data_IF_425451640545
#
_entry.id   IF_425451640545
#
_cell.length_a   1.000
_cell.length_b   1.000
_cell.length_c   1.000
_cell.angle_alpha   90.00
_cell.angle_beta   90.00
_cell.angle_gamma   90.00
#
_symmetry.space_group_name_H-M   'P 1'
#
loop_
_entity.id
_entity.type
_entity.pdbx_description
1 polymer ?
#
# COMPACT_ATOMS: atom_id res chain seq x y z
N UNK A 1 4.71 -34.74 -103.55
CA UNK A 1 5.42 -32.96 -104.08
C UNK A 1 6.01 -33.02 -102.71
N UNK A 2 7.31 -32.04 -103.19
CA UNK A 2 7.79 -31.62 -102.28
C UNK A 2 7.79 -31.39 -101.07
N UNK A 3 8.94 -31.34 -100.25
CA UNK A 3 9.99 -31.45 -99.87
C UNK A 3 10.96 -31.06 -98.38
N UNK A 4 11.77 -31.59 -97.93
CA UNK A 4 12.49 -31.68 -96.89
C UNK A 4 12.47 -31.70 -95.73
N UNK A 5 12.60 -32.14 -94.86
CA UNK A 5 14.25 -32.81 -93.59
C UNK A 5 14.08 -31.40 -92.75
N UNK A 6 14.41 -32.11 -91.56
CA UNK A 6 15.71 -31.88 -90.75
C UNK A 6 15.04 -32.28 -89.61
N UNK A 7 15.73 -33.53 -88.47
CA UNK A 7 16.58 -33.84 -88.19
C UNK A 7 17.60 -33.08 -86.59
N UNK A 8 16.84 -33.77 -85.52
CA UNK A 8 17.97 -34.51 -84.82
C UNK A 8 17.82 -33.58 -83.12
N UNK A 9 17.92 -34.48 -81.93
CA UNK A 9 18.43 -35.68 -81.76
C UNK A 9 18.26 -36.18 -80.10
N UNK A 10 18.63 -36.78 -80.03
CA UNK A 10 18.02 -37.94 -78.63
C UNK A 10 18.63 -37.47 -77.38
N UNK A 11 18.17 -37.31 -76.18
CA UNK A 11 18.70 -38.18 -75.20
C UNK A 11 17.51 -38.31 -73.97
N UNK A 12 17.09 -39.60 -73.51
CA UNK A 12 17.51 -39.89 -72.05
C UNK A 12 16.42 -38.69 -70.92
N UNK A 13 15.68 -39.77 -70.21
CA UNK A 13 15.60 -41.03 -69.30
C UNK A 13 14.62 -41.33 -68.86
N UNK A 14 14.52 -42.46 -68.03
CA UNK A 14 13.15 -43.04 -68.10
C UNK A 14 13.24 -43.08 -65.99
N UNK A 15 12.02 -42.69 -65.58
CA UNK A 15 12.07 -42.79 -64.09
C UNK A 15 10.08 -42.22 -63.79
N UNK A 16 9.98 -43.52 -63.06
CA UNK A 16 8.82 -43.79 -62.39
C UNK A 16 7.30 -42.91 -62.44
N UNK A 17 6.47 -44.07 -62.44
CA UNK A 17 5.14 -44.15 -62.40
C UNK A 17 4.32 -44.23 -60.82
N UNK A 18 5.44 -43.02 -59.90
CA UNK A 18 4.68 -43.00 -58.24
C UNK A 18 4.39 -41.75 -58.02
N UNK A 19 4.46 -40.85 -58.75
CA UNK A 19 4.28 -39.40 -58.46
C UNK A 19 2.34 -39.10 -58.75
N UNK A 20 2.04 -40.04 -59.11
CA UNK A 20 0.78 -39.60 -59.25
C UNK A 20 -0.97 -40.28 -58.18
N UNK A 21 0.14 -41.15 -57.31
CA UNK A 21 -0.44 -41.40 -56.27
C UNK A 21 -0.87 -40.96 -55.51
N UNK A 22 0.28 -40.25 -55.48
CA UNK A 22 0.35 -38.82 -53.99
C UNK A 22 -0.17 -37.52 -54.19
N UNK A 23 -0.43 -37.35 -55.67
CA UNK A 23 -1.60 -36.49 -55.83
C UNK A 23 -2.85 -36.24 -55.75
N UNK A 24 -3.37 -37.80 -55.88
CA UNK A 24 -4.85 -38.18 -55.15
C UNK A 24 -5.13 -38.14 -54.00
N UNK A 25 -4.06 -38.14 -53.18
CA UNK A 25 -4.19 -38.13 -51.43
C UNK A 25 -3.87 -36.90 -50.79
N UNK A 26 -3.13 -36.20 -51.88
CA UNK A 26 -2.72 -34.26 -51.79
C UNK A 26 -4.14 -33.43 -51.42
N UNK A 27 -4.63 -33.85 -52.40
CA UNK A 27 -6.15 -33.01 -52.19
C UNK A 27 -7.44 -33.10 -51.70
N UNK A 28 -7.42 -34.62 -50.91
CA UNK A 28 -8.37 -34.72 -49.76
C UNK A 28 -8.29 -34.14 -48.33
N UNK A 29 -6.94 -34.32 -48.27
CA UNK A 29 -6.35 -33.89 -47.10
C UNK A 29 -6.39 -32.65 -47.07
N UNK A 30 -6.16 -31.79 -48.05
CA UNK A 30 -6.08 -30.11 -48.13
C UNK A 30 -7.02 -29.18 -48.14
N UNK A 31 -8.56 -30.38 -48.69
CA UNK A 31 -9.70 -29.30 -48.55
C UNK A 31 -10.92 -29.85 -46.94
N UNK A 32 -9.85 -30.69 -46.42
CA UNK A 32 -10.43 -31.15 -44.93
C UNK A 32 -9.63 -29.99 -43.48
N UNK A 33 -8.04 -29.84 -44.06
CA UNK A 33 -7.17 -29.28 -43.52
C UNK A 33 -7.85 -27.72 -43.35
N UNK A 34 -8.35 -27.32 -44.77
CA UNK A 34 -8.91 -26.42 -45.19
C UNK A 34 -10.38 -25.14 -44.57
N UNK A 35 -11.25 -26.45 -43.95
CA UNK A 35 -12.65 -26.46 -43.36
C UNK A 35 -11.87 -26.36 -41.98
N UNK A 36 -10.95 -27.28 -41.50
CA UNK A 36 -10.92 -27.24 -39.69
C UNK A 36 -9.75 -25.95 -39.42
N UNK A 37 -9.26 -25.69 -40.07
CA UNK A 37 -8.42 -23.91 -40.00
C UNK A 37 -9.12 -22.37 -39.91
N UNK A 38 -10.62 -23.07 -40.24
CA UNK A 38 -11.54 -21.83 -40.42
C UNK A 38 -12.35 -21.78 -39.05
N UNK A 39 -12.03 -23.25 -38.04
CA UNK A 39 -12.57 -23.47 -37.06
C UNK A 39 -12.23 -22.98 -35.67
N UNK A 40 -10.57 -22.92 -35.45
CA UNK A 40 -10.18 -22.32 -34.07
C UNK A 40 -9.54 -21.42 -34.75
N UNK A 41 -10.13 -19.83 -34.71
CA UNK A 41 -9.19 -18.52 -34.30
C UNK A 41 -10.32 -17.70 -35.00
N UNK A 42 -11.68 -17.62 -34.54
CA UNK A 42 -12.59 -16.25 -34.50
C UNK A 42 -12.23 -15.52 -33.15
N UNK A 43 -10.77 -15.51 -33.52
CA UNK A 43 -10.72 -14.08 -32.49
C UNK A 43 -11.88 -12.77 -32.84
N UNK A 44 -13.14 -12.71 -32.15
CA UNK A 44 -14.10 -12.19 -32.54
C UNK A 44 -13.19 -10.84 -31.96
N UNK A 45 -12.93 -9.81 -32.83
CA UNK A 45 -12.17 -8.60 -32.87
C UNK A 45 -13.53 -7.77 -31.88
N UNK A 46 -13.85 -7.76 -30.66
CA UNK A 46 -14.94 -6.90 -30.13
C UNK A 46 -14.52 -5.43 -30.81
N UNK A 47 -15.54 -4.75 -30.36
CA UNK A 47 -15.22 -3.31 -30.64
C UNK A 47 -14.66 -2.72 -29.03
N UNK A 48 -14.00 -1.63 -28.95
CA UNK A 48 -13.71 -0.69 -28.28
C UNK A 48 -14.24 -0.78 -26.78
N UNK A 49 -13.72 -1.39 -25.92
CA UNK A 49 -13.86 -0.93 -23.83
C UNK A 49 -14.11 0.12 -23.47
N UNK A 50 -15.25 0.91 -23.65
CA UNK A 50 -16.17 2.11 -22.91
C UNK A 50 -15.89 1.78 -21.07
N UNK A 51 -14.91 2.21 -20.50
CA UNK A 51 -15.23 2.64 -18.87
C UNK A 51 -16.11 3.79 -18.51
N UNK A 52 -17.25 3.83 -18.05
CA UNK A 52 -18.19 5.01 -17.19
C UNK A 52 -17.81 4.97 -16.38
N UNK A 53 -17.45 6.62 -16.24
CA UNK A 53 -17.08 6.94 -14.58
C UNK A 53 -18.02 7.63 -13.85
N UNK A 54 -19.74 8.16 -14.92
CA UNK A 54 -20.25 9.38 -14.22
C UNK A 54 -21.39 8.83 -15.24
N UNK A 55 -22.40 9.66 -14.53
CA UNK A 55 -24.32 9.50 -15.85
C UNK A 55 -23.73 10.58 -16.88
N UNK A 56 -22.53 11.82 -16.77
CA UNK A 56 -22.54 12.72 -18.23
C UNK A 56 -22.11 11.46 -19.34
N UNK A 57 -21.20 11.10 -18.74
CA UNK A 57 -20.64 10.16 -20.04
C UNK A 57 -21.54 9.24 -20.44
N UNK A 58 -22.43 8.59 -19.89
CA UNK A 58 -23.92 7.91 -20.09
C UNK A 58 -24.75 8.83 -21.42
N UNK A 59 -24.81 9.50 -20.76
CA UNK A 59 -26.02 10.84 -21.62
C UNK A 59 -25.36 10.96 -22.98
N UNK A 60 -23.77 10.98 -22.85
CA UNK A 60 -23.20 11.56 -24.36
C UNK A 60 -23.50 10.43 -24.99
N UNK A 61 -23.20 9.00 -24.45
CA UNK A 61 -23.65 7.69 -25.32
C UNK A 61 -25.06 7.56 -25.60
N UNK A 62 -26.15 8.11 -25.32
CA UNK A 62 -27.44 8.16 -25.30
C UNK A 62 -27.56 9.40 -26.76
N UNK A 63 -27.00 10.52 -26.40
CA UNK A 63 -27.28 11.84 -27.82
C UNK A 63 -26.80 11.80 -28.27
N UNK A 64 -25.20 11.25 -28.26
CA UNK A 64 -24.34 11.47 -29.49
C UNK A 64 -23.98 10.33 -30.86
N UNK A 65 -24.73 8.72 -30.30
CA UNK A 65 -24.56 7.58 -30.51
C UNK A 65 -23.08 7.33 -31.12
N UNK A 66 -22.15 7.44 -29.61
CA UNK A 66 -20.87 7.54 -30.25
C UNK A 66 -20.46 6.11 -30.58
N UNK A 67 -21.11 4.88 -30.52
CA UNK A 67 -20.60 3.85 -31.09
C UNK A 67 -20.86 3.66 -32.56
N UNK A 68 -19.80 3.11 -33.11
CA UNK A 68 -20.37 2.54 -34.49
C UNK A 68 -20.10 1.26 -34.98
N UNK A 69 -20.20 0.64 -33.83
CA UNK A 69 -20.76 -1.08 -33.73
C UNK A 69 -20.98 -1.99 -32.82
N UNK A 70 -22.32 -2.96 -33.04
CA UNK A 70 -23.09 -3.80 -31.95
C UNK A 70 -21.68 -4.95 -31.26
N UNK A 71 -20.55 -4.46 -31.14
CA UNK A 71 -19.81 -5.55 -30.88
C UNK A 71 -18.57 -4.26 -29.34
N UNK A 72 -19.20 -3.21 -29.29
CA UNK A 72 -18.60 -2.14 -28.05
C UNK A 72 -18.76 -2.89 -26.92
N UNK A 73 -18.01 -2.88 -25.95
CA UNK A 73 -18.13 -3.38 -24.57
C UNK A 73 -18.66 -2.14 -23.71
N UNK A 74 -19.32 -2.03 -23.04
CA UNK A 74 -19.68 -1.21 -21.94
C UNK A 74 -19.56 -1.51 -20.65
N UNK A 75 -18.45 -1.07 -19.62
CA UNK A 75 -18.29 -1.13 -18.36
C UNK A 75 -19.27 -0.35 -17.45
N UNK A 76 -19.94 -0.43 -16.20
CA UNK A 76 -20.73 0.52 -15.88
C UNK A 76 -20.13 0.26 -14.17
N UNK A 77 -19.27 0.83 -13.46
CA UNK A 77 -19.35 0.56 -12.41
C UNK A 77 -20.89 -0.19 -11.27
N UNK A 78 -20.58 -0.65 -10.69
CA UNK A 78 -22.11 -1.59 -9.26
C UNK A 78 -22.44 0.16 -8.99
N UNK A 79 -21.66 0.44 -8.14
CA UNK A 79 -22.05 1.81 -7.50
C UNK A 79 -22.58 2.95 -8.83
N UNK A 80 -22.18 3.16 -9.81
CA UNK A 80 -23.14 3.51 -10.15
C UNK A 80 -24.20 3.40 -11.03
N UNK A 81 -24.13 2.09 -11.15
CA UNK A 81 -25.15 1.46 -12.04
C UNK A 81 -26.28 0.96 -10.87
N UNK A 82 -26.07 0.79 -9.59
CA UNK A 82 -27.53 0.79 -8.32
C UNK A 82 -28.21 2.51 -8.14
N UNK A 83 -26.84 3.37 -8.89
CA UNK A 83 -27.31 4.52 -8.45
C UNK A 83 -28.19 5.67 -9.50
N UNK A 84 -27.96 5.26 -10.43
CA UNK A 84 -28.92 5.90 -12.12
C UNK A 84 -29.99 6.20 -11.76
N UNK A 85 -30.39 7.06 -11.89
CA UNK A 85 -31.77 7.43 -11.90
C UNK A 85 -32.62 6.25 -12.62
N UNK A 86 -34.22 5.83 -12.56
CA UNK A 86 -34.96 5.06 -13.16
C UNK A 86 -34.80 4.70 -14.64
N UNK A 87 -34.98 6.14 -14.83
CA UNK A 87 -34.98 6.18 -16.41
C UNK A 87 -34.00 6.14 -17.24
N UNK A 88 -33.02 6.19 -16.75
CA UNK A 88 -31.25 5.74 -17.37
C UNK A 88 -31.61 4.61 -16.84
N UNK A 89 -32.24 3.54 -15.76
CA UNK A 89 -31.65 2.05 -16.02
C UNK A 89 -32.78 1.31 -17.21
N UNK A 90 -33.78 1.99 -17.52
CA UNK A 90 -34.84 1.25 -18.43
C UNK A 90 -34.17 1.98 -19.95
N UNK A 91 -33.78 2.73 -20.24
CA UNK A 91 -32.70 2.97 -21.28
C UNK A 91 -31.41 1.70 -21.41
N UNK A 92 -30.43 1.49 -20.25
CA UNK A 92 -29.69 0.61 -20.33
C UNK A 92 -30.57 -0.83 -21.08
N UNK A 93 -31.55 -0.75 -20.08
CA UNK A 93 -32.58 -2.35 -20.22
C UNK A 93 -32.21 -2.22 -21.81
N UNK A 94 -32.80 -1.28 -22.12
CA UNK A 94 -33.37 -1.25 -23.67
C UNK A 94 -31.85 -1.29 -24.51
N UNK A 95 -30.99 -0.91 -24.47
CA UNK A 95 -29.87 -0.85 -25.78
C UNK A 95 -29.31 -2.60 -25.11
N UNK A 96 -29.42 -2.91 -23.97
CA UNK A 96 -28.81 -4.43 -23.75
C UNK A 96 -29.60 -5.51 -24.54
N UNK A 97 -31.53 -5.28 -24.13
CA UNK A 97 -32.59 -5.87 -24.77
C UNK A 97 -32.29 -6.09 -26.48
N UNK A 98 -31.77 -5.02 -27.10
CA UNK A 98 -30.88 -4.74 -28.52
C UNK A 98 -30.14 -5.19 -28.60
N UNK A 99 -29.65 -5.69 -27.89
CA UNK A 99 -27.76 -6.14 -28.21
C UNK A 99 -27.12 -5.11 -28.70
N UNK A 100 -27.66 -3.80 -28.78
CA UNK A 100 -26.20 -2.95 -29.54
C UNK A 100 -25.05 -2.79 -28.28
N UNK A 101 -24.88 -2.97 -27.52
CA UNK A 101 -23.84 -3.28 -26.49
C UNK A 101 -23.60 -4.70 -26.00
N UNK A 102 -22.69 -4.68 -25.44
CA UNK A 102 -22.41 -6.04 -24.38
C UNK A 102 -22.08 -5.26 -23.33
N UNK A 103 -22.68 -5.62 -21.92
CA UNK A 103 -22.63 -4.94 -20.69
C UNK A 103 -21.45 -6.14 -20.36
N UNK A 104 -20.53 -5.77 -19.57
CA UNK A 104 -19.56 -6.52 -18.86
C UNK A 104 -19.99 -5.85 -17.04
N UNK A 105 -19.92 -7.47 -16.58
CA UNK A 105 -19.48 -7.25 -15.37
C UNK A 105 -18.65 -6.69 -14.58
N UNK A 106 -18.32 -5.83 -13.39
CA UNK A 106 -16.83 -5.57 -12.81
C UNK A 106 -17.53 -6.02 -11.28
N UNK A 107 -15.87 -5.25 -10.81
CA UNK A 107 -16.19 -5.87 -8.89
C UNK A 107 -16.64 -4.41 -8.52
N UNK A 108 -17.54 -5.29 -7.14
CA UNK A 108 -18.57 -4.09 -6.47
C UNK A 108 -18.13 -2.96 -6.36
N UNK A 109 -16.94 -2.47 -5.60
CA UNK A 109 -15.99 -1.33 -5.51
C UNK A 109 -14.98 -1.01 -6.02
N UNK A 110 -14.59 -1.18 -7.69
CA UNK A 110 -13.40 -1.39 -8.45
C UNK A 110 -12.23 -1.28 -7.52
N UNK A 111 -12.44 -2.73 -7.21
CA UNK A 111 -10.92 -3.59 -6.76
C UNK A 111 -10.42 -4.56 -7.46
N UNK A 112 -8.81 -4.03 -6.99
CA UNK A 112 -8.10 -5.17 -8.16
C UNK A 112 -8.23 -6.42 -7.73
N UNK A 113 -8.69 -7.90 -7.39
CA UNK A 113 -9.00 -8.98 -7.74
C UNK A 113 -7.70 -9.57 -7.05
N UNK A 114 -6.82 -9.75 -7.91
CA UNK A 114 -5.07 -10.44 -7.62
C UNK A 114 -4.41 -9.36 -6.55
N UNK A 115 -4.79 -8.20 -6.08
CA UNK A 115 -4.65 -7.70 -5.27
C UNK A 115 -5.05 -8.17 -3.89
N UNK A 116 -6.21 -8.16 -3.92
CA UNK A 116 -6.86 -8.95 -2.65
C UNK A 116 -6.23 -10.49 -2.38
N UNK A 117 -6.44 -10.72 -3.51
CA UNK A 117 -6.18 -12.33 -3.50
C UNK A 117 -4.57 -12.24 -3.07
N UNK A 118 -3.68 -11.66 -3.49
CA UNK A 118 -2.28 -11.41 -2.96
C UNK A 118 -2.28 -10.78 -1.12
N UNK A 119 -2.92 -10.32 -0.59
CA UNK A 119 -3.45 -9.55 0.68
C UNK A 119 -4.12 -10.76 1.36
N UNK A 120 -4.04 -11.81 0.81
CA UNK A 120 -4.86 -12.95 1.21
C UNK A 120 -6.44 -12.82 2.22
N UNK A 121 -7.14 -12.40 1.15
CA UNK A 121 -8.27 -11.94 1.18
C UNK A 121 -9.52 -12.77 0.39
N UNK A 122 -9.18 -14.00 0.15
CA UNK A 122 -9.79 -14.72 -1.08
C UNK A 122 -11.54 -14.60 -1.00
N UNK A 123 -11.91 -14.46 0.22
CA UNK A 123 -13.11 -14.08 0.56
C UNK A 123 -14.37 -12.76 -0.19
N UNK A 124 -13.13 -11.99 0.38
CA UNK A 124 -13.54 -10.35 -0.52
C UNK A 124 -13.67 -10.85 -1.59
N UNK A 125 -12.24 -11.19 -2.78
CA UNK A 125 -12.41 -11.33 -3.90
C UNK A 125 -13.97 -12.20 -4.38
N UNK A 126 -14.06 -12.87 -3.87
CA UNK A 126 -15.79 -13.83 -3.77
C UNK A 126 -16.61 -12.42 -3.68
N UNK A 127 -16.65 -12.60 -2.55
CA UNK A 127 -17.91 -11.34 -2.37
C UNK A 127 -17.76 -9.81 -3.34
N UNK A 128 -16.76 -9.73 -3.94
CA UNK A 128 -16.45 -8.35 -4.47
C UNK A 128 -17.37 -8.58 -5.81
N UNK A 129 -17.06 -10.10 -6.24
CA UNK A 129 -17.87 -10.37 -7.91
C UNK A 129 -18.73 -10.53 -7.64
N UNK A 130 -19.63 -11.40 -6.32
CA UNK A 130 -20.58 -11.49 -6.33
C UNK A 130 -21.51 -10.35 -6.05
N UNK A 131 -21.13 -9.84 -5.37
CA UNK A 131 -22.40 -8.27 -5.21
C UNK A 131 -22.15 -7.83 -6.31
N UNK A 132 -20.91 -7.50 -7.11
CA UNK A 132 -20.63 -6.55 -8.64
C UNK A 132 -22.19 -7.23 -9.41
N UNK A 133 -22.42 -9.06 -9.40
CA UNK A 133 -23.35 -9.89 -9.85
C UNK A 133 -24.33 -9.18 -10.08
N UNK A 134 -24.79 -9.03 -8.80
CA UNK A 134 -26.11 -8.58 -7.59
C UNK A 134 -26.67 -7.48 -8.69
N UNK A 135 -26.16 -6.61 -8.00
CA UNK A 135 -26.24 -5.02 -8.99
C UNK A 135 -26.63 -4.93 -10.22
N UNK A 136 -25.45 -6.07 -11.22
CA UNK A 136 -26.08 -6.29 -12.53
C UNK A 136 -27.54 -6.69 -13.21
N UNK A 137 -27.79 -8.02 -11.96
CA UNK A 137 -28.60 -8.77 -12.00
C UNK A 137 -30.10 -8.05 -11.63
N UNK A 138 -29.88 -6.72 -11.05
CA UNK A 138 -31.00 -6.33 -9.96
C UNK A 138 -31.61 -5.60 -11.60
N UNK A 139 -30.43 -4.82 -12.05
CA UNK A 139 -30.67 -3.83 -13.24
C UNK A 139 -31.22 -4.57 -14.56
N UNK A 140 -30.54 -5.44 -14.74
CA UNK A 140 -30.54 -6.07 -16.00
C UNK A 140 -31.77 -7.43 -16.71
N UNK A 141 -31.70 -8.04 -15.43
CA UNK A 141 -32.94 -9.30 -15.30
C UNK A 141 -31.89 -10.59 -15.56
N UNK A 142 -30.84 -10.15 -16.05
CA UNK A 142 -29.46 -11.60 -16.24
C UNK A 142 -28.10 -11.14 -15.44
N UNK A 143 -27.61 -12.79 -15.75
CA UNK A 143 -26.12 -12.70 -15.27
C UNK A 143 -25.24 -12.03 -16.50
N UNK A 144 -24.21 -11.39 -15.97
CA UNK A 144 -23.44 -10.85 -17.17
C UNK A 144 -22.65 -11.92 -17.45
N UNK A 145 -22.26 -12.86 -18.76
CA UNK A 145 -21.30 -13.41 -19.06
C UNK A 145 -19.97 -12.95 -19.37
N UNK A 146 -19.57 -11.65 -19.56
CA UNK A 146 -18.68 -10.80 -19.74
C UNK A 146 -18.01 -10.00 -18.45
N UNK A 147 -17.01 -10.20 -18.10
CA UNK A 147 -15.99 -9.66 -17.18
C UNK A 147 -15.08 -8.61 -17.43
N UNK A 148 -14.73 -7.53 -17.01
CA UNK A 148 -13.87 -6.77 -16.73
C UNK A 148 -13.17 -6.65 -15.60
N UNK A 149 -12.20 -6.63 -15.41
CA UNK A 149 -10.68 -6.33 -14.44
C UNK A 149 -10.64 -5.40 -14.27
N UNK A 150 -10.95 -4.87 -12.97
CA UNK A 150 -10.18 -3.05 -12.93
C UNK A 150 -9.21 -3.38 -13.15
N UNK A 151 -9.06 -2.05 -14.43
CA UNK A 151 -7.47 -1.76 -15.04
C UNK A 151 -7.28 -2.66 -16.13
N UNK A 152 -7.65 -3.46 -16.18
CA UNK A 152 -7.75 -5.01 -16.58
C UNK A 152 -6.58 -5.97 -16.56
N UNK A 153 -6.80 -5.73 -14.70
CA UNK A 153 -5.55 -6.79 -14.47
C UNK A 153 -6.51 -8.33 -13.76
N UNK A 154 -5.90 -9.16 -14.39
CA UNK A 154 -6.47 -10.36 -13.85
C UNK A 154 -4.86 -11.20 -13.44
N UNK A 155 -5.16 -12.61 -12.80
CA UNK A 155 -4.44 -13.49 -12.70
C UNK A 155 -4.75 -15.02 -12.67
N UNK A 156 -4.31 -15.78 -12.72
CA UNK A 156 -4.70 -17.23 -12.90
C UNK A 156 -5.58 -17.68 -11.89
N UNK A 157 -5.29 -17.67 -10.81
CA UNK A 157 -6.50 -18.06 -9.35
C UNK A 157 -8.07 -17.03 -9.37
N UNK A 158 -7.63 -15.27 -9.78
CA UNK A 158 -8.77 -14.46 -9.93
C UNK A 158 -9.80 -15.19 -11.41
N UNK A 159 -8.66 -15.45 -12.18
CA UNK A 159 -9.75 -16.08 -13.29
C UNK A 159 -10.37 -17.40 -13.01
N UNK A 160 -10.14 -18.26 -12.41
CA UNK A 160 -10.60 -19.81 -11.56
C UNK A 160 -12.00 -19.17 -10.74
N UNK A 161 -11.76 -18.28 -9.86
CA UNK A 161 -13.00 -17.75 -9.48
C UNK A 161 -13.93 -17.22 -10.20
N UNK A 162 -13.68 -16.38 -11.18
CA UNK A 162 -14.72 -15.46 -11.75
C UNK A 162 -15.32 -16.53 -13.20
N UNK A 163 -14.80 -17.97 -13.48
CA UNK A 163 -15.17 -19.27 -13.92
C UNK A 163 -16.17 -19.65 -13.28
N UNK A 164 -16.13 -19.98 -11.80
CA UNK A 164 -16.99 -20.32 -10.53
C UNK A 164 -18.05 -19.49 -10.62
N UNK A 165 -17.92 -17.89 -10.64
CA UNK A 165 -19.33 -17.21 -10.45
C UNK A 165 -20.18 -17.15 -11.63
N UNK A 166 -19.58 -17.95 -12.95
CA UNK A 166 -20.64 -17.76 -14.07
C UNK A 166 -19.80 -17.41 -15.35
N UNK A 167 -18.55 -16.04 -15.09
CA UNK A 167 -18.28 -15.63 -16.34
C UNK A 167 -17.46 -16.55 -17.42
N UNK A 168 -17.66 -16.17 -18.28
CA UNK A 168 -17.22 -17.36 -19.19
C UNK A 168 -16.27 -16.12 -20.01
N UNK A 169 -15.75 -14.77 -19.79
CA UNK A 169 -15.20 -14.05 -21.02
C UNK A 169 -14.55 -12.96 -19.38
N UNK A 170 -13.25 -12.60 -20.10
CA UNK A 170 -12.89 -11.73 -19.55
C UNK A 170 -12.33 -10.48 -20.95
N UNK A 171 -12.20 -8.84 -20.63
CA UNK A 171 -11.97 -8.19 -21.50
C UNK A 171 -10.97 -7.20 -20.83
N UNK A 172 -10.04 -6.55 -21.08
CA UNK A 172 -9.25 -5.46 -20.78
C UNK A 172 -9.34 -4.51 -21.37
N UNK A 173 -8.35 -3.41 -21.76
CA UNK A 173 -8.74 -1.64 -21.83
C UNK A 173 -7.60 -1.79 -23.04
N UNK A 174 -6.94 -3.11 -23.59
CA UNK A 174 -6.10 -3.25 -24.93
C UNK A 174 -6.84 -3.86 -25.94
N UNK A 175 -8.53 -3.91 -25.54
CA UNK A 175 -9.70 -4.86 -26.08
C UNK A 175 -9.22 -6.17 -26.78
N UNK A 176 -8.65 -6.50 -25.54
CA UNK A 176 -7.85 -7.83 -26.01
C UNK A 176 -8.74 -8.82 -25.32
N UNK A 177 -9.97 -9.69 -25.96
CA UNK A 177 -10.75 -10.30 -24.86
C UNK A 177 -10.24 -12.05 -25.18
N UNK A 178 -10.18 -12.56 -23.92
CA UNK A 178 -9.73 -14.08 -23.69
C UNK A 178 -10.99 -14.94 -23.12
N UNK A 179 -11.24 -16.35 -23.08
CA UNK A 179 -11.91 -17.04 -22.84
C UNK A 179 -11.19 -17.11 -21.86
N UNK A 180 -11.98 -16.90 -20.37
CA UNK A 180 -11.65 -17.77 -18.93
C UNK A 180 -11.11 -19.22 -18.96
N UNK A 181 -11.93 -20.29 -19.52
CA UNK A 181 -11.55 -21.94 -19.48
C UNK A 181 -10.53 -21.60 -20.61
N UNK A 182 -10.27 -21.54 -21.58
CA UNK A 182 -9.35 -22.04 -22.22
C UNK A 182 -7.97 -21.78 -22.16
N UNK A 183 -7.86 -19.74 -21.57
CA UNK A 183 -6.53 -19.23 -21.33
C UNK A 183 -5.78 -19.90 -20.47
N UNK A 184 -4.63 -20.43 -20.83
CA UNK A 184 -3.66 -20.95 -20.18
C UNK A 184 -2.27 -20.24 -19.49
N UNK A 185 -2.42 -18.96 -20.42
CA UNK A 185 -0.77 -18.46 -20.61
C UNK A 185 -1.57 -16.93 -20.01
N UNK A 186 -2.31 -17.01 -18.88
CA UNK A 186 -2.12 -15.37 -17.55
C UNK A 186 -0.84 -15.08 -17.45
N UNK A 187 -0.46 -14.10 -17.41
CA UNK A 187 0.51 -13.45 -17.50
C UNK A 187 0.75 -13.27 -15.42
N UNK A 188 1.39 -13.19 -14.78
CA UNK A 188 1.27 -12.92 -13.19
C UNK A 188 1.48 -11.15 -13.53
N UNK A 189 0.50 -10.75 -13.09
CA UNK A 189 0.45 -9.02 -12.91
C UNK A 189 1.21 -8.41 -11.83
N UNK A 190 2.56 -7.67 -12.09
CA UNK A 190 2.81 -6.86 -11.33
C UNK A 190 2.29 -6.35 -10.23
N UNK A 191 2.44 -6.63 -9.03
CA UNK A 191 1.40 -5.85 -7.85
C UNK A 191 2.45 -4.71 -7.36
N UNK A 192 3.16 -4.68 -7.11
CA UNK A 192 4.18 -3.85 -6.69
C UNK A 192 3.59 -2.04 -6.23
N UNK A 193 2.44 -1.51 -7.09
CA UNK A 193 1.88 -0.61 -7.02
C UNK A 193 0.64 -0.54 -5.62
N UNK A 194 0.44 -1.70 -5.40
CA UNK A 194 -0.36 -1.86 -4.54
C UNK A 194 -0.23 -2.78 -2.86
N UNK A 195 1.00 -3.09 -3.59
CA UNK A 195 1.41 -3.98 -2.06
C UNK A 195 2.94 -3.96 -2.49
N UNK A 196 3.93 -4.50 -0.92
CA UNK A 196 4.97 -4.97 -0.98
C UNK A 196 5.73 -3.36 0.23
N UNK A 197 5.14 -2.33 0.11
CA UNK A 197 6.22 -1.30 1.06
C UNK A 197 5.53 -2.29 2.29
N UNK A 198 6.34 -1.83 3.34
CA UNK A 198 5.79 -1.63 4.72
C UNK A 198 4.34 -1.06 5.20
N UNK A 199 4.62 -0.08 4.52
CA UNK A 199 2.91 0.72 5.10
C UNK A 199 1.94 0.41 4.52
N UNK A 200 1.65 -0.44 3.12
CA UNK A 200 0.97 -1.06 2.34
C UNK A 200 0.45 -2.31 3.15
N UNK A 201 1.65 -2.91 3.19
CA UNK A 201 0.99 -4.43 4.11
C UNK A 201 1.08 -4.30 5.28
N UNK A 202 0.87 -2.97 6.44
CA UNK A 202 0.52 -2.62 7.44
C UNK A 202 -0.96 -2.60 7.11
N UNK A 203 -1.17 -1.76 5.90
CA UNK A 203 -2.20 -0.95 5.58
C UNK A 203 -3.72 -2.29 5.42
N UNK A 204 -3.08 -3.21 4.93
CA UNK A 204 -3.94 -4.41 4.62
C UNK A 204 -3.82 -5.36 6.10
N UNK A 205 -3.10 -5.36 6.46
CA UNK A 205 -3.04 -6.18 7.92
C UNK A 205 -4.11 -5.53 8.86
N UNK A 206 -4.54 -3.98 9.08
CA UNK A 206 -5.52 -3.46 9.72
C UNK A 206 -6.87 -3.90 8.70
N UNK A 207 -7.01 -3.95 7.48
CA UNK A 207 -8.27 -4.58 7.17
C UNK A 207 -8.54 -5.97 7.15
N UNK A 208 -7.44 -6.88 7.33
CA UNK A 208 -7.77 -7.96 7.84
C UNK A 208 -7.92 -7.98 8.82
N UNK A 209 -7.94 -7.04 10.17
CA UNK A 209 -7.97 -7.61 11.76
C UNK A 209 -9.65 -6.91 11.77
N UNK A 210 -9.81 -5.36 10.44
CA UNK A 210 -11.49 -4.90 11.11
C UNK A 210 -12.08 -6.32 10.42
N UNK A 211 -12.05 -6.96 9.31
CA UNK A 211 -12.67 -7.88 8.92
C UNK A 211 -12.70 -8.87 9.62
N UNK A 212 -11.75 -9.65 10.45
CA UNK A 212 -11.97 -10.54 11.77
C UNK A 212 -13.28 -10.03 12.54
N UNK A 213 -12.81 -8.56 12.84
CA UNK A 213 -13.75 -8.57 13.61
C UNK A 213 -15.04 -8.37 13.39
N UNK A 214 -15.41 -7.88 12.20
CA UNK A 214 -16.99 -8.25 11.69
C UNK A 214 -17.24 -9.90 11.76
N UNK A 215 -16.56 -10.58 11.26
CA UNK A 215 -16.56 -11.66 11.26
C UNK A 215 -17.41 -12.25 12.71
N UNK A 216 -16.23 -12.15 13.63
CA UNK A 216 -16.99 -12.25 15.60
C UNK A 216 -18.25 -11.34 15.81
N UNK A 217 -18.11 -10.13 15.02
CA UNK A 217 -19.77 -9.40 15.26
C UNK A 217 -20.77 -10.64 14.54
N UNK A 218 -20.49 -10.79 13.21
CA UNK A 218 -21.36 -11.92 12.75
C UNK A 218 -22.34 -12.72 13.45
N UNK A 219 -21.17 -13.33 14.35
CA UNK A 219 -21.60 -14.46 14.94
C UNK A 219 -21.92 -14.32 16.75
N UNK A 220 -22.30 -13.09 17.20
CA UNK A 220 -22.45 -12.40 18.41
C UNK A 220 -23.94 -12.39 18.71
N UNK A 221 -24.26 -12.34 19.70
CA UNK A 221 -25.43 -11.98 19.83
C UNK A 221 -25.66 -10.76 20.14
N UNK A 222 -25.21 -9.95 19.67
CA UNK A 222 -25.63 -8.37 19.55
C UNK A 222 -25.65 -7.89 17.92
N UNK A 223 -25.50 -8.71 16.82
CA UNK A 223 -25.62 -9.19 15.73
C UNK A 223 -26.63 -7.99 14.94
N UNK A 224 -26.38 -6.64 13.87
CA UNK A 224 -27.71 -6.67 13.62
C UNK A 224 -27.34 -6.34 12.10
N UNK A 225 -28.25 -6.38 11.34
CA UNK A 225 -27.75 -7.19 9.96
C UNK A 225 -27.42 -5.29 9.18
N UNK A 226 -28.29 -4.35 9.98
CA UNK A 226 -28.15 -3.02 8.86
C UNK A 226 -26.97 -2.22 9.38
N UNK A 227 -26.10 -2.29 10.67
CA UNK A 227 -24.53 -2.10 11.03
C UNK A 227 -23.93 -2.94 10.46
N UNK A 228 -23.76 -3.79 10.30
CA UNK A 228 -22.99 -5.22 9.54
C UNK A 228 -22.90 -4.62 8.32
N UNK A 229 -24.16 -4.31 7.68
CA UNK A 229 -24.09 -3.99 6.33
C UNK A 229 -23.53 -2.74 5.89
N UNK A 230 -23.91 -1.92 6.89
CA UNK A 230 -22.63 -0.29 6.77
C UNK A 230 -21.30 -0.50 7.22
N UNK A 231 -20.86 -1.04 8.27
CA UNK A 231 -19.67 -1.23 8.14
C UNK A 231 -19.03 -2.32 7.27
N UNK A 232 -19.71 -3.23 6.73
CA UNK A 232 -19.02 -3.64 5.44
C UNK A 232 -18.88 -3.01 4.32
N UNK A 233 -19.77 -2.23 3.79
CA UNK A 233 -19.79 -1.48 2.86
C UNK A 233 -18.19 -0.45 3.15
N UNK A 234 -18.42 0.09 4.29
CA UNK A 234 -16.67 0.65 4.80
C UNK A 234 -15.90 -0.33 4.38
N UNK A 235 -15.64 -1.24 4.79
CA UNK A 235 -14.61 -1.96 4.57
C UNK A 235 -14.53 -1.97 2.99
N UNK A 236 -15.30 -2.39 2.11
CA UNK A 236 -14.95 -2.49 0.62
C UNK A 236 -14.36 -0.98 0.48
N UNK A 237 -14.98 -0.16 1.08
CA UNK A 237 -14.34 1.35 0.55
C UNK A 237 -12.83 1.55 0.65
N UNK A 238 -12.73 0.63 1.67
CA UNK A 238 -10.91 0.98 2.22
C UNK A 238 -10.00 -0.13 1.37
N UNK A 239 -10.59 -1.08 0.68
CA UNK A 239 -10.58 -2.08 -0.16
C UNK A 239 -9.66 -1.27 -1.61
N UNK A 240 -9.70 -0.25 -1.96
CA UNK A 240 -9.47 0.51 -2.97
C UNK A 240 -8.44 0.96 -3.19
N UNK A 241 -7.94 0.15 -4.66
CA UNK A 241 -6.14 0.41 -4.91
C UNK A 241 -5.96 2.04 -4.75
N UNK A 242 -6.66 3.03 -4.76
CA UNK A 242 -6.20 4.30 -4.64
C UNK A 242 -5.03 4.61 -3.30
N UNK A 243 -6.18 3.85 -2.46
CA UNK A 243 -5.21 4.22 -0.84
C UNK A 243 -3.99 3.75 -0.53
N UNK A 244 -4.00 2.48 -1.72
CA UNK A 244 -2.20 1.81 -1.86
C UNK A 244 -1.33 3.04 -2.41
N UNK A 245 -2.15 3.41 -3.39
CA UNK A 245 -1.65 3.94 -4.44
C UNK A 245 -1.18 5.53 -3.85
N UNK A 246 -1.58 6.26 -2.88
CA UNK A 246 -0.97 7.31 -2.30
C UNK A 246 -0.07 6.70 -1.46
N UNK A 247 -0.19 5.49 -1.12
CA UNK A 247 0.83 5.53 0.20
C UNK A 247 2.52 5.52 -0.29
N UNK A 248 2.65 5.39 -1.75
CA UNK A 248 3.70 5.23 -2.40
C UNK A 248 3.94 6.61 -3.87
N UNK A 249 3.16 7.25 -3.25
CA UNK A 249 3.33 8.51 -3.77
C UNK A 249 4.34 9.45 -3.68
N UNK A 250 4.97 10.49 -4.66
CA UNK A 250 6.03 11.16 -4.50
C UNK A 250 5.56 12.80 -3.22
N UNK A 251 4.17 13.06 -3.12
CA UNK A 251 3.70 13.43 -2.59
C UNK A 251 3.21 13.18 -0.94
N UNK A 252 4.15 14.24 -0.21
CA UNK A 252 3.98 13.65 1.55
C UNK A 252 3.37 14.69 1.99
N UNK A 253 2.53 15.06 1.61
CA UNK A 253 1.06 15.75 2.05
C UNK A 253 0.06 15.11 1.78
N UNK A 254 0.29 14.50 0.53
CA UNK A 254 -0.88 13.63 -0.14
C UNK A 254 -0.81 12.34 0.29
N UNK A 255 0.22 11.49 1.43
CA UNK A 255 0.30 10.65 2.15
C UNK A 255 0.06 11.04 3.71
N UNK A 256 0.27 11.85 4.19
CA UNK A 256 -0.75 11.68 5.46
C UNK A 256 -1.97 12.25 5.65
N UNK A 257 -2.63 12.83 4.64
CA UNK A 257 -3.72 13.17 3.97
C UNK A 257 -4.66 11.85 3.98
N UNK A 258 -3.73 11.08 3.67
CA UNK A 258 -4.59 9.93 2.84
C UNK A 258 -4.23 8.91 4.39
N UNK A 259 -3.41 8.96 4.89
CA UNK A 259 -3.41 7.96 6.15
C UNK A 259 -4.43 8.38 7.44
N UNK A 260 -4.36 9.66 7.61
CA UNK A 260 -5.98 10.27 7.95
C UNK A 260 -7.34 9.74 7.94
N UNK A 261 -7.51 9.90 6.16
CA UNK A 261 -8.85 9.40 6.11
C UNK A 261 -8.95 8.13 6.22
N UNK A 262 -7.67 7.43 5.65
CA UNK A 262 -7.86 5.70 5.75
C UNK A 262 -8.04 5.38 7.18
N UNK A 263 -7.37 5.32 8.05
CA UNK A 263 -7.41 5.81 9.52
C UNK A 263 -8.88 5.73 9.68
N UNK A 264 -9.82 7.17 9.77
CA UNK A 264 -11.00 7.70 10.00
C UNK A 264 -11.83 6.36 9.26
N UNK A 265 -11.60 5.89 8.07
CA UNK A 265 -12.46 4.94 7.23
C UNK A 265 -12.66 3.53 8.48
N UNK A 266 -11.47 3.32 8.56
CA UNK A 266 -11.19 2.07 9.28
C UNK A 266 -11.92 1.91 10.65
N UNK A 267 -12.03 3.27 11.04
CA UNK A 267 -12.35 3.79 12.98
C UNK A 267 -13.94 3.36 12.75
N UNK A 268 -14.38 4.05 11.61
CA UNK A 268 -15.74 4.02 11.26
C UNK A 268 -16.30 2.41 11.12
N UNK A 269 -15.63 1.55 10.82
CA UNK A 269 -16.10 -0.14 10.70
C UNK A 269 -15.93 -0.18 11.88
N UNK A 270 -15.31 -0.16 13.25
CA UNK A 270 -15.45 -0.57 14.21
C UNK A 270 -16.24 0.30 15.36
N UNK A 271 -16.71 1.95 15.15
CA UNK A 271 -17.87 2.42 15.41
C UNK A 271 -19.03 1.35 14.68
N UNK A 272 -19.50 1.39 13.75
CA UNK A 272 -20.61 0.89 12.82
C UNK A 272 -21.49 0.25 14.01
N UNK A 273 -20.53 -1.25 14.35
CA UNK A 273 -20.66 -2.56 14.82
C UNK A 273 -20.32 -1.90 16.41
N UNK A 274 -20.39 -0.48 17.07
CA UNK A 274 -20.26 -0.60 18.80
C UNK A 274 -19.03 -1.31 19.39
N UNK A 275 -17.87 -1.52 18.97
CA UNK A 275 -16.73 -2.54 19.19
C UNK A 275 -15.75 -1.11 19.75
N UNK A 276 -14.90 -1.40 20.31
CA UNK A 276 -13.70 -0.45 20.89
C UNK A 276 -12.62 0.05 19.76
N UNK A 277 -12.10 0.66 19.53
CA UNK A 277 -11.38 1.30 18.23
C UNK A 277 -9.82 0.52 19.22
N UNK A 278 -9.18 -0.67 18.29
CA UNK A 278 -7.69 -0.36 18.56
C UNK A 278 -6.89 -0.09 18.50
N UNK A 279 -5.96 0.74 20.04
CA UNK A 279 -5.18 2.05 19.63
C UNK A 279 -4.38 2.06 18.81
N UNK A 280 -3.92 0.80 18.17
CA UNK A 280 -3.09 0.86 17.06
C UNK A 280 -3.65 1.80 15.37
N UNK A 281 -4.86 2.14 15.71
CA UNK A 281 -5.72 2.50 14.47
C UNK A 281 -5.64 4.22 14.92
N UNK A 282 -5.16 4.90 16.18
CA UNK A 282 -5.08 6.27 16.49
C UNK A 282 -3.65 6.29 16.36
N UNK A 283 -2.47 5.16 16.10
CA UNK A 283 -1.19 5.69 14.78
C UNK A 283 -1.20 6.13 13.69
N UNK A 284 -0.74 6.87 13.16
CA UNK A 284 -0.42 6.63 11.80
C UNK A 284 0.37 5.51 10.91
N UNK A 285 -0.32 4.95 10.03
CA UNK A 285 0.53 3.74 9.17
C UNK A 285 1.84 4.30 8.37
N UNK A 286 1.10 5.49 8.03
CA UNK A 286 2.32 6.54 6.90
C UNK A 286 2.72 6.76 7.95
N UNK A 287 4.32 6.61 8.14
CA UNK A 287 5.13 7.58 8.80
C UNK A 287 6.18 7.80 8.12
N UNK A 288 6.44 9.65 7.74
CA UNK A 288 7.16 10.07 6.95
C UNK A 288 8.35 9.36 7.11
N UNK A 289 9.31 9.55 5.50
CA UNK A 289 10.88 8.70 5.45
C UNK A 289 11.70 9.02 6.97
N UNK A 290 11.44 9.89 7.87
CA UNK A 290 11.94 9.78 9.08
C UNK A 290 11.84 9.55 10.19
N UNK A 291 11.40 7.86 10.13
CA UNK A 291 11.12 6.91 10.96
C UNK A 291 11.47 5.50 10.70
N UNK A 292 12.18 4.61 10.66
CA UNK A 292 12.67 3.42 10.97
C UNK A 292 13.91 3.20 11.24
N UNK A 293 14.18 2.10 11.88
CA UNK A 293 15.17 0.85 11.93
C UNK A 293 15.99 0.59 10.36
N UNK A 294 17.04 0.60 10.28
CA UNK A 294 17.36 -0.66 9.04
C UNK A 294 18.17 -1.32 9.89
N UNK A 295 18.05 -2.96 9.77
CA UNK A 295 18.14 -3.70 10.41
C UNK A 295 19.26 -4.82 9.28
N UNK A 296 20.52 -4.84 9.77
CA UNK A 296 21.66 -5.82 8.91
C UNK A 296 21.40 -6.94 10.19
N UNK A 297 20.77 -8.58 9.43
CA UNK A 297 21.14 -9.47 10.47
C UNK A 297 22.55 -10.02 10.20
N UNK A 298 23.15 -9.64 9.02
CA UNK A 298 24.77 -9.68 8.77
C UNK A 298 25.75 -9.53 10.13
N UNK A 299 25.38 -8.16 10.27
CA UNK A 299 26.58 -7.65 11.06
C UNK A 299 26.34 -7.47 12.62
N UNK A 300 24.98 -7.51 13.36
CA UNK A 300 24.56 -7.37 14.23
C UNK A 300 24.49 -5.33 14.60
N UNK A 301 24.85 -4.87 13.29
CA UNK A 301 24.09 -3.63 13.75
C UNK A 301 22.50 -3.25 13.33
N UNK A 302 22.34 -2.16 14.35
CA UNK A 302 20.65 -1.45 14.02
C UNK A 302 21.03 -0.28 14.58
N UNK A 303 19.76 0.83 14.12
CA UNK A 303 19.67 1.76 14.38
C UNK A 303 18.09 1.96 14.44
N UNK A 304 18.26 2.49 16.02
CA UNK A 304 16.57 3.02 16.40
C UNK A 304 16.25 4.96 15.91
N UNK A 305 15.19 4.83 15.45
CA UNK A 305 15.06 6.35 15.00
C UNK A 305 13.41 7.06 15.92
N UNK A 306 13.51 8.02 15.89
CA UNK A 306 12.76 8.86 16.70
C UNK A 306 12.23 10.36 16.00
N UNK A 307 11.68 10.64 14.99
CA UNK A 307 11.12 11.90 14.79
C UNK A 307 10.71 12.72 15.57
N UNK A 308 10.87 13.76 15.59
CA UNK A 308 9.56 15.14 16.41
C UNK A 308 8.73 15.08 14.91
N UNK A 309 7.18 14.81 15.60
CA UNK A 309 6.16 14.49 14.92
C UNK A 309 5.01 16.04 15.89
N UNK A 310 5.47 16.87 16.62
CA UNK A 310 5.08 17.48 17.40
C UNK A 310 5.76 19.55 16.71
N UNK A 311 4.60 19.79 16.15
CA UNK A 311 5.21 21.19 15.25
C UNK A 311 4.10 22.34 15.96
N UNK A 312 5.03 22.65 17.02
CA UNK A 312 4.91 23.74 18.00
C UNK A 312 5.67 23.69 19.40
N UNK A 313 7.03 25.07 19.30
CA UNK A 313 6.58 26.00 19.24
C UNK A 313 8.52 26.23 19.02
N UNK A 314 8.34 27.64 18.00
CA UNK A 314 9.83 28.35 17.93
C UNK A 314 9.99 29.24 18.95
N UNK A 315 10.77 28.94 19.60
CA UNK A 315 11.74 29.85 20.94
C UNK A 315 13.43 30.08 20.35
N UNK A 316 13.66 29.06 19.49
CA UNK A 316 14.55 29.20 19.03
C UNK A 316 14.76 29.18 17.66
N UNK A 317 15.70 29.25 16.93
CA UNK A 317 16.17 29.06 15.45
C UNK A 317 16.69 27.68 14.90
N UNK A 318 17.01 27.19 15.73
CA UNK A 318 16.75 25.62 15.87
C UNK A 318 16.03 24.79 16.15
N UNK A 319 15.53 23.51 15.64
CA UNK A 319 14.37 22.52 16.31
C UNK A 319 14.83 21.23 16.03
N UNK A 320 14.68 20.08 16.88
CA UNK A 320 14.75 19.04 17.04
C UNK A 320 14.20 18.38 15.72
N UNK A 321 14.66 17.70 14.97
CA UNK A 321 14.22 16.74 14.05
C UNK A 321 13.45 15.38 14.36
N UNK A 322 14.70 15.28 14.20
CA UNK A 322 14.49 13.32 15.06
C UNK A 322 16.07 13.26 15.77
N UNK A 323 15.87 11.88 15.85
CA UNK A 323 17.02 11.37 17.24
C UNK A 323 16.88 9.59 16.64
N UNK A 324 18.27 9.36 16.24
CA UNK A 324 18.99 7.95 16.20
C UNK A 324 19.43 7.38 16.80
N UNK A 325 19.48 5.97 17.59
CA UNK A 325 21.00 5.30 18.37
C UNK A 325 21.37 4.19 17.46
N UNK A 326 22.56 4.03 17.33
CA UNK A 326 22.90 2.93 16.52
C UNK A 326 23.82 1.94 17.76
N UNK A 327 23.71 0.54 17.55
CA UNK A 327 24.86 -0.33 17.85
C UNK A 327 25.75 -0.56 16.51
N UNK A 328 26.84 -0.28 17.22
CA UNK A 328 27.96 -1.21 16.17
C UNK A 328 28.39 -1.79 17.38
N UNK A 329 29.91 -2.44 16.79
CA UNK A 329 31.01 -3.51 17.63
C UNK A 329 31.88 -2.08 18.07
N UNK A 330 31.04 -2.88 19.85
CA UNK A 330 32.12 -1.94 20.67
C UNK A 330 31.34 -0.46 20.63
N UNK A 331 30.66 0.18 19.77
CA UNK A 331 30.78 1.71 20.15
C UNK A 331 29.57 1.73 19.73
N UNK A 332 28.71 2.84 20.76
CA UNK A 332 27.01 3.33 20.69
C UNK A 332 27.14 4.24 19.63
N UNK A 333 26.24 4.58 18.63
CA UNK A 333 25.97 5.82 17.84
C UNK A 333 24.89 6.87 18.71
N UNK A 334 24.98 8.12 18.68
CA UNK A 334 23.52 8.54 18.26
C UNK A 334 23.36 9.94 17.55
N UNK A 335 22.89 9.96 16.43
CA UNK A 335 22.18 10.51 15.43
C UNK A 335 21.41 12.02 15.95
N UNK A 336 21.53 13.14 15.76
CA UNK A 336 20.61 13.94 16.24
C UNK A 336 20.53 14.45 14.94
N UNK A 337 18.98 15.31 14.52
CA UNK A 337 18.69 15.59 13.23
C UNK A 337 18.30 16.98 13.78
N UNK A 338 18.32 18.41 13.47
CA UNK A 338 18.40 19.34 13.90
C UNK A 338 18.07 20.80 12.25
N UNK A 339 17.24 21.46 12.71
CA UNK A 339 16.86 22.42 11.81
C UNK A 339 18.09 23.31 11.45
N UNK A 340 18.99 24.17 12.00
CA UNK A 340 19.97 24.52 11.90
C UNK A 340 20.61 24.73 12.69
N UNK A 341 22.40 24.99 12.75
CA UNK A 341 23.27 24.89 13.61
C UNK A 341 23.02 26.00 14.73
N UNK A 342 23.33 26.08 16.11
CA UNK A 342 23.40 26.63 16.97
C UNK A 342 24.42 26.58 18.30
N UNK A 343 24.40 27.31 19.14
CA UNK A 343 24.97 27.96 19.94
C UNK A 343 24.35 26.95 21.57
N UNK A 344 23.19 26.22 21.23
CA UNK A 344 22.35 25.71 21.77
C UNK A 344 23.08 24.10 22.33
N UNK A 345 22.40 23.80 23.52
CA UNK A 345 22.76 22.24 24.44
C UNK A 345 21.67 21.15 23.81
N UNK A 346 21.94 20.61 23.61
CA UNK A 346 21.07 19.41 23.09
C UNK A 346 21.53 18.07 24.21
N UNK A 347 20.72 17.83 25.24
CA UNK A 347 20.76 16.33 26.05
C UNK A 347 19.91 15.39 25.75
N UNK A 348 20.63 14.32 25.62
CA UNK A 348 19.92 12.53 25.24
C UNK A 348 20.44 12.35 27.05
N UNK A 349 18.87 12.15 27.03
CA UNK A 349 18.73 10.94 28.80
C UNK A 349 18.61 9.65 28.77
N UNK A 350 19.10 8.76 29.06
CA UNK A 350 18.86 7.64 29.09
C UNK A 350 18.26 6.74 30.22
N UNK A 351 17.32 5.81 30.10
CA UNK A 351 16.15 5.05 30.92
C UNK A 351 16.92 3.66 30.38
N UNK A 352 18.26 3.16 31.50
CA UNK A 352 18.21 1.78 30.99
C UNK A 352 17.66 0.54 31.07
N UNK A 353 16.75 0.40 32.39
CA UNK A 353 15.90 -0.29 32.66
C UNK A 353 14.21 -0.12 33.65
N UNK A 354 13.82 0.82 33.10
CA UNK A 354 12.51 1.40 33.38
C UNK A 354 12.09 0.84 34.60
N UNK A 355 12.83 1.08 35.59
CA UNK A 355 12.53 0.92 37.13
C UNK A 355 12.32 2.50 37.64
N UNK A 356 11.07 2.43 38.60
CA UNK A 356 10.85 3.54 39.39
C UNK A 356 12.20 3.52 40.41
N UNK A 357 12.58 4.99 40.57
CA UNK A 357 13.58 5.06 41.64
C UNK A 357 14.88 4.94 40.91
N UNK A 358 14.82 4.58 40.25
CA UNK A 358 16.57 3.86 39.62
C UNK A 358 17.34 5.00 39.18
N UNK A 359 17.20 6.27 38.53
CA UNK A 359 17.69 7.26 38.01
C UNK A 359 17.34 8.61 38.55
N UNK A 360 17.75 9.94 37.81
CA UNK A 360 17.19 10.99 38.19
C UNK A 360 15.87 11.10 37.22
N UNK A 361 15.04 12.19 37.77
CA UNK A 361 14.02 13.14 37.39
C UNK A 361 14.45 14.34 36.44
N UNK A 362 16.06 15.38 37.48
CA UNK A 362 15.88 16.40 37.03
C UNK A 362 16.73 16.32 36.15
N UNK A 363 16.47 17.00 34.98
CA UNK A 363 17.89 17.14 33.84
C UNK A 363 18.93 18.05 34.49
N UNK A 364 20.45 17.27 33.83
CA UNK A 364 21.19 18.27 34.28
C UNK A 364 21.76 19.61 33.98
N UNK A 365 22.84 20.27 34.43
CA UNK A 365 23.38 21.35 34.23
C UNK A 365 22.08 22.38 35.25
N UNK A 366 21.09 21.78 35.96
CA UNK A 366 19.98 23.08 36.19
C UNK A 366 18.77 23.50 35.29
N UNK A 367 19.15 22.51 34.32
CA UNK A 367 17.67 23.14 32.97
C UNK A 367 16.52 22.46 33.70
N UNK A 368 15.70 23.60 33.37
CA UNK A 368 13.80 24.13 33.87
C UNK A 368 13.42 22.31 32.92
N UNK A 369 12.74 22.06 34.06
CA UNK A 369 11.54 20.83 33.57
C UNK A 369 12.25 19.49 34.21
N UNK A 370 11.53 18.10 34.13
CA UNK A 370 11.77 17.13 35.17
C UNK A 370 11.16 15.87 34.11
N UNK A 371 11.82 14.57 34.25
CA UNK A 371 10.88 13.18 33.77
C UNK A 371 9.90 13.12 34.66
N UNK A 372 9.15 11.70 34.18
CA UNK A 372 8.33 11.36 35.18
C UNK A 372 8.68 10.14 36.17
N UNK A 373 8.39 9.57 37.31
CA UNK A 373 9.02 8.90 37.83
C UNK A 373 9.72 7.66 36.95
N UNK A 374 8.63 7.06 36.21
CA UNK A 374 9.25 5.73 35.22
C UNK A 374 9.96 6.04 34.17
N UNK A 375 10.46 7.27 33.74
CA UNK A 375 11.00 7.79 33.25
C UNK A 375 12.25 8.43 33.93
N UNK A 376 12.92 8.26 34.68
CA UNK A 376 14.14 8.81 35.72
C UNK A 376 15.45 7.68 34.72
N UNK A 377 16.04 8.58 34.93
CA UNK A 377 17.57 8.40 33.65
C UNK A 377 18.85 8.43 34.24
N UNK A 378 19.33 7.28 33.93
CA UNK A 378 20.66 6.59 34.71
C UNK A 378 21.74 7.50 33.58
N UNK A 379 21.70 7.48 32.63
CA UNK A 379 22.60 8.11 32.08
C UNK A 379 22.22 9.18 30.94
N UNK A 380 23.24 10.02 30.87
CA UNK A 380 22.81 11.23 30.34
C UNK A 380 23.90 11.92 29.07
N UNK A 381 24.02 12.43 27.75
CA UNK A 381 24.50 13.08 26.78
C UNK A 381 24.41 14.15 26.51
N UNK A 382 25.01 14.98 27.13
CA UNK A 382 24.81 16.74 26.72
C UNK A 382 25.87 16.85 25.76
N UNK A 383 25.45 17.53 24.20
CA UNK A 383 25.88 17.88 23.07
C UNK A 383 26.14 19.21 23.01
N UNK A 384 26.92 19.45 23.13
CA UNK A 384 27.39 20.77 22.48
C UNK A 384 27.51 21.19 20.91
N UNK A 385 28.30 22.18 20.61
CA UNK A 385 28.44 22.59 19.07
C UNK A 385 30.05 21.52 18.57
N UNK A 386 30.90 21.17 19.44
CA UNK A 386 32.19 20.40 19.51
C UNK A 386 32.30 19.58 20.03
N UNK A 387 31.29 19.22 21.06
CA UNK A 387 31.83 18.26 22.30
C UNK A 387 30.18 17.55 22.54
N UNK A 388 30.59 16.34 23.37
CA UNK A 388 29.97 15.31 24.00
C UNK A 388 30.24 15.12 25.53
N UNK A 389 29.51 15.52 26.54
CA UNK A 389 29.83 15.24 27.82
C UNK A 389 29.14 14.00 28.23
N UNK A 390 29.86 13.05 28.71
CA UNK A 390 28.92 11.81 29.41
C UNK A 390 28.69 11.56 30.60
N UNK A 391 27.34 11.82 31.36
CA UNK A 391 27.00 11.70 32.59
C UNK A 391 26.57 10.45 33.46
N UNK A 392 26.81 10.10 34.41
CA UNK A 392 25.79 9.02 34.93
C UNK A 392 25.38 9.48 36.11
N UNK A 393 24.36 9.12 36.54
CA UNK A 393 23.13 9.67 37.80
C UNK A 393 23.89 8.99 39.16
N UNK A 394 23.68 9.89 40.18
CA UNK A 394 24.37 9.37 41.25
C UNK A 394 23.54 9.35 42.37
N UNK A 395 23.42 8.56 43.38
CA UNK A 395 22.22 8.54 44.47
C UNK A 395 22.93 9.98 45.31
N UNK A 396 23.98 9.93 45.78
CA UNK A 396 24.52 11.19 46.69
C UNK A 396 24.92 12.67 46.53
N UNK A 397 24.08 12.92 45.39
CA UNK A 397 25.02 14.15 44.67
C UNK A 397 25.07 14.30 43.46
N UNK A 398 25.14 15.35 42.66
CA UNK A 398 25.10 15.74 41.43
C UNK A 398 25.35 14.85 40.35
N UNK A 399 25.04 14.62 39.32
CA UNK A 399 25.36 13.71 38.14
C UNK A 399 26.83 13.97 38.06
N UNK A 400 27.42 12.83 37.84
CA UNK A 400 29.25 12.65 37.45
C UNK A 400 29.26 12.24 36.18
N UNK A 401 30.33 13.38 35.44
CA UNK A 401 31.07 12.86 34.36
C UNK A 401 31.65 12.37 34.10
N UNK A 402 31.62 10.99 33.22
CA UNK A 402 32.44 10.01 32.74
C UNK A 402 33.07 9.99 31.90
N UNK A 403 32.18 10.91 30.82
CA UNK A 403 33.19 10.95 29.65
C UNK A 403 33.01 12.20 28.83
N UNK A 404 33.91 12.32 28.11
CA UNK A 404 33.67 13.58 27.00
C UNK A 404 34.37 12.89 25.82
N UNK A 405 33.32 13.30 24.91
CA UNK A 405 32.91 12.48 23.49
C UNK A 405 33.47 14.04 22.24
N UNK A 406 34.04 13.71 21.17
CA UNK A 406 33.99 14.57 20.02
C UNK A 406 32.80 14.64 19.52
N UNK A 407 32.14 15.42 19.10
CA UNK A 407 31.30 16.03 18.00
C UNK A 407 31.09 16.17 16.65
N UNK A 408 30.89 14.73 15.37
CA UNK A 408 30.58 15.25 14.44
C UNK A 408 29.76 15.94 13.47
N UNK A 409 29.69 17.37 12.91
CA UNK A 409 28.56 17.65 12.43
C UNK A 409 28.22 17.74 10.77
N UNK A 410 27.39 16.95 10.24
CA UNK A 410 27.09 16.65 8.92
C UNK A 410 25.98 18.05 8.61
N UNK A 411 26.38 19.32 8.72
CA UNK A 411 25.43 20.12 8.48
C UNK A 411 24.98 20.20 7.26
N UNK A 412 25.68 19.69 5.91
CA UNK A 412 24.66 19.79 4.61
C UNK A 412 23.71 18.27 4.77
N UNK A 413 23.50 17.55 5.59
CA UNK A 413 22.37 16.64 5.84
C UNK A 413 21.65 17.02 7.38
N UNK A 414 21.81 18.19 8.06
CA UNK A 414 20.76 18.40 9.18
C UNK A 414 21.23 17.37 10.45
N UNK A 415 22.50 16.97 10.50
CA UNK A 415 23.03 15.91 11.50
C UNK A 415 23.88 16.04 11.96
N UNK A 416 23.80 16.18 13.55
CA UNK A 416 24.86 16.20 14.51
C UNK A 416 25.23 14.38 14.69
N UNK A 417 26.21 13.74 14.92
CA UNK A 417 26.87 12.70 15.29
C UNK A 417 27.50 12.65 16.64
N UNK A 418 27.12 11.75 17.36
CA UNK A 418 28.25 11.25 18.65
C UNK A 418 28.48 10.37 18.89
N UNK A 419 29.41 9.84 19.31
CA UNK A 419 30.09 8.48 19.21
C UNK A 419 30.59 7.84 20.85
N UNK A 420 30.25 6.90 21.70
CA UNK A 420 30.30 6.84 22.86
C UNK A 420 31.07 5.17 22.85
N UNK A 421 32.12 4.93 23.40
CA UNK A 421 32.19 3.66 23.46
C UNK A 421 31.98 3.07 24.27
N UNK A 422 31.11 1.58 23.63
CA UNK A 422 30.24 0.53 24.45
C UNK A 422 30.81 0.41 25.57
N UNK A 423 32.42 -0.26 26.50
CA UNK A 423 31.82 -0.28 27.89
C UNK A 423 31.63 1.19 28.69
N UNK A 424 31.19 2.41 28.01
CA UNK A 424 31.28 3.29 28.80
C UNK A 424 29.47 3.43 29.54
N UNK A 425 28.56 2.62 28.75
CA UNK A 425 27.48 1.97 28.68
C UNK A 425 27.27 1.07 28.32
N UNK A 426 26.75 -0.51 29.42
CA UNK A 426 26.08 -1.31 29.35
C UNK A 426 24.82 -1.30 29.13
N UNK A 427 24.61 -2.63 27.82
CA UNK A 427 23.35 -3.29 27.78
C UNK A 427 22.84 -3.21 26.26
N UNK A 428 21.38 -2.88 25.80
CA UNK A 428 20.94 -3.34 24.67
C UNK A 428 20.17 -2.19 24.25
N UNK A 429 20.78 -0.90 23.32
CA UNK A 429 19.53 1.17 23.08
C UNK A 429 18.77 0.17 22.69
N UNK A 430 18.33 -0.62 22.23
CA UNK A 430 16.74 -0.85 21.73
C UNK A 430 16.15 -1.08 22.74
N UNK A 431 16.48 -1.46 23.98
CA UNK A 431 15.85 -1.83 25.52
C UNK A 431 15.58 -1.11 26.14
N UNK A 432 16.46 0.25 26.02
CA UNK A 432 16.41 1.49 26.54
C UNK A 432 15.15 2.80 26.39
N UNK A 433 14.42 3.52 27.33
CA UNK A 433 14.00 5.04 27.23
C UNK A 433 15.01 5.97 26.69
N UNK A 434 14.08 6.70 26.00
CA UNK A 434 15.31 7.81 25.81
C UNK A 434 14.52 9.06 25.77
N UNK A 435 14.93 10.59 26.57
CA UNK A 435 14.61 11.60 25.94
C UNK A 435 15.75 12.32 25.57
N UNK A 436 15.22 13.21 24.95
CA UNK A 436 15.85 13.87 23.93
C UNK A 436 15.16 15.58 23.84
N UNK A 437 15.92 16.74 24.79
CA UNK A 437 15.33 17.79 24.96
C UNK A 437 16.39 18.77 24.71
N UNK A 438 16.10 19.66 23.51
CA UNK A 438 16.77 20.90 23.34
C UNK A 438 16.63 21.98 24.75
N UNK A 439 17.94 22.82 25.18
CA UNK A 439 17.96 23.72 25.51
C UNK A 439 18.99 25.42 25.21
N UNK A 440 17.80 26.47 25.41
CA UNK A 440 18.37 27.50 25.53
C UNK A 440 19.60 27.73 26.54
N UNK A 441 20.44 28.78 26.19
CA UNK A 441 21.91 29.12 27.47
C UNK A 441 20.81 29.27 28.89
N UNK A 442 19.81 29.99 28.52
CA UNK A 442 18.98 30.11 30.07
C UNK A 442 18.40 28.86 30.86
N UNK A 443 18.56 27.97 30.17
CA UNK A 443 18.54 26.59 30.82
C UNK A 443 16.85 26.16 30.30
N UNK A 444 15.65 27.26 29.75
CA UNK A 444 14.46 26.71 29.43
C UNK A 444 15.17 26.07 28.05
N UNK A 445 13.84 24.95 28.30
CA UNK A 445 13.12 24.07 27.01
C UNK A 445 12.80 25.12 26.16
N UNK A 446 13.29 25.00 24.56
CA UNK A 446 12.86 24.97 23.36
C UNK A 446 12.42 23.84 22.93
N UNK A 447 12.95 22.85 22.54
CA UNK A 447 12.23 21.89 21.91
C UNK A 447 12.35 20.47 22.59
N UNK A 448 11.74 19.38 22.26
CA UNK A 448 11.75 17.88 22.71
C UNK A 448 10.91 16.62 22.22
N UNK A 449 11.85 15.94 22.00
CA UNK A 449 11.57 15.02 20.55
C UNK A 449 9.91 14.47 20.95
N UNK A 450 9.16 14.03 20.43
CA UNK A 450 8.13 13.47 20.31
C UNK A 450 7.02 13.96 21.70
N UNK A 451 7.13 15.56 21.71
CA UNK A 451 6.52 16.02 23.17
C UNK A 451 6.27 17.28 23.18
N UNK A 452 4.80 18.20 22.70
CA UNK A 452 4.49 19.29 22.88
C UNK A 452 4.79 19.99 24.47
N UNK A 453 5.54 20.60 23.85
CA UNK A 453 5.86 21.71 24.89
C UNK A 453 4.97 22.77 25.55
N UNK A 454 3.64 22.37 26.21
CA UNK A 454 2.64 23.63 26.63
C UNK A 454 3.56 25.08 27.18
N UNK A 455 2.98 25.62 26.66
CA UNK A 455 3.55 27.30 26.68
C UNK A 455 3.27 27.80 28.02
N UNK A 456 2.46 27.15 28.79
CA UNK A 456 1.42 27.49 30.03
C UNK A 456 1.94 27.07 31.79
N UNK A 457 2.96 25.62 31.44
CA UNK A 457 2.57 25.67 32.72
C UNK A 457 4.43 25.58 33.43
N UNK A 458 4.32 25.50 34.66
CA UNK A 458 5.65 25.79 35.51
C UNK A 458 6.27 24.83 35.84
N UNK A 459 5.68 23.53 35.28
CA UNK A 459 6.99 22.22 35.83
C UNK A 459 6.19 21.62 34.07
N UNK A 460 7.54 21.45 33.67
CA UNK A 460 7.41 20.50 32.17
C UNK A 460 7.92 18.35 32.96
N UNK A 461 6.43 18.02 32.60
CA UNK A 461 7.16 16.77 33.18
C UNK A 461 7.02 15.76 31.71
N UNK A 462 7.88 15.61 31.42
CA UNK A 462 8.46 13.91 30.09
C UNK A 462 8.54 13.10 30.01
N UNK A 463 7.77 11.84 29.40
CA UNK A 463 8.37 10.75 29.34
C UNK A 463 8.94 10.39 27.99
N UNK A 464 9.41 9.14 28.37
CA UNK A 464 10.79 9.00 27.82
C UNK A 464 10.24 7.90 26.57
N UNK A 465 10.49 8.33 25.18
CA UNK A 465 10.71 7.30 23.55
C UNK A 465 11.24 5.86 24.44
N UNK A 466 10.32 5.18 23.44
CA UNK A 466 11.04 3.82 23.94
C UNK A 466 10.34 3.10 22.75
N UNK A 467 11.44 1.82 22.59
CA UNK A 467 10.89 0.87 21.35
C UNK A 467 9.95 -0.43 21.75
N UNK A 468 9.18 -0.36 20.89
CA UNK A 468 8.45 -1.65 21.35
C UNK A 468 8.96 -2.93 21.39
#
# INVERSE_FOLDING_TARGET
MKSLKKSFNRREHRIDTEVTKCFFHALSVFSLCTLWLILFLSTFSYGSVVYLTDEEELENIFTLGVSTSSQDVLVIPPLLLKNLADENKEILKKLHTEKKYIFAGTTYTDVILPVLFNAKLDEDVREQIEKGRKVYYEVFGEDASVFYPHLGIISEETGKILVQSGYSVFVTSLDVQKDLRTETDIVPPDLSRWTGSPVQNLAWDYIKQAKLKLTEYANSKFYDAEKFDAAKEELYNLEKPIWFENYISSDENKKKENDLWFRAGLSNVYRAIGQELPSAISVPLYISQSRNPLFDMTTGEYILYFDDDTDNVFLSSCNLLAFGVKKSTGVIVFDIFISSASDEVIDIYIDLNKKNNAGSTSFIGGHNGFTDSLSAWEYAVSVSTNSAQFFRYNRTGPPVRVGLFTVTNFLDNNLIEVKIPGNHILGNPKKWGYIVAGFLPSGDIFDIIGYDVPTSETVIQVPALRSE
#
